data_IF_577712053453
#
_entry.id   IF_577712053453
#
_cell.length_a   1.000
_cell.length_b   1.000
_cell.length_c   1.000
_cell.angle_alpha   90.00
_cell.angle_beta   90.00
_cell.angle_gamma   90.00
#
_symmetry.space_group_name_H-M   'P 1'
#
loop_
_entity.id
_entity.type
_entity.pdbx_description
1 polymer ?
#
# COMPACT_ATOMS: atom_id res chain seq x y z
N UNK A 1 6.57 -27.98 -18.54
CA UNK A 1 6.20 -26.31 -19.73
C UNK A 1 5.78 -25.55 -18.13
N UNK A 2 4.84 -25.41 -17.36
CA UNK A 2 5.05 -24.69 -16.28
C UNK A 2 5.85 -24.22 -15.62
N UNK A 3 6.43 -25.26 -15.47
CA UNK A 3 7.85 -24.86 -14.38
C UNK A 3 8.84 -23.65 -14.78
N UNK A 4 8.85 -24.01 -16.23
CA UNK A 4 10.13 -22.93 -17.12
C UNK A 4 9.51 -21.71 -16.77
N UNK A 5 8.23 -21.20 -17.00
CA UNK A 5 7.46 -19.79 -17.62
C UNK A 5 7.17 -19.29 -16.00
N UNK A 6 7.14 -19.98 -14.59
CA UNK A 6 7.44 -19.22 -13.33
C UNK A 6 8.94 -18.96 -13.04
N UNK A 7 9.81 -19.46 -13.69
CA UNK A 7 11.38 -19.39 -13.55
C UNK A 7 11.63 -17.86 -14.13
N UNK A 8 11.07 -18.16 -15.46
CA UNK A 8 11.12 -16.43 -16.34
C UNK A 8 10.71 -15.47 -15.45
N UNK A 9 9.73 -15.62 -15.25
CA UNK A 9 8.29 -14.31 -14.35
C UNK A 9 9.15 -14.11 -13.31
N UNK A 10 9.83 -14.69 -12.35
CA UNK A 10 10.34 -14.63 -11.10
C UNK A 10 12.12 -13.85 -11.78
N UNK A 11 12.59 -14.10 -12.29
CA UNK A 11 13.83 -13.29 -13.01
C UNK A 11 13.64 -12.11 -13.30
N UNK A 12 12.06 -11.75 -14.35
CA UNK A 12 11.81 -10.65 -14.67
C UNK A 12 11.57 -9.73 -13.46
N UNK A 13 10.76 -10.44 -12.84
CA UNK A 13 10.45 -9.61 -11.15
C UNK A 13 11.92 -9.21 -10.75
N UNK A 14 12.27 -9.93 -10.59
CA UNK A 14 13.97 -10.19 -9.74
C UNK A 14 15.08 -9.06 -9.96
N UNK A 15 15.03 -8.78 -11.53
CA UNK A 15 15.62 -7.85 -12.49
C UNK A 15 14.79 -6.44 -12.19
N UNK A 16 13.66 -6.20 -12.18
CA UNK A 16 12.87 -4.96 -12.02
C UNK A 16 13.13 -4.46 -10.49
N UNK A 17 13.23 -4.85 -9.61
CA UNK A 17 13.37 -5.17 -8.56
C UNK A 17 14.78 -4.31 -8.19
N UNK A 18 15.82 -5.32 -8.28
CA UNK A 18 17.13 -4.65 -8.32
C UNK A 18 16.75 -2.98 -9.01
N UNK A 19 16.70 -2.98 -10.39
CA UNK A 19 16.72 -1.79 -10.94
C UNK A 19 16.31 -0.78 -10.08
N UNK A 20 14.79 -1.15 -9.92
CA UNK A 20 14.35 0.37 -9.09
C UNK A 20 14.71 0.73 -7.70
N UNK A 21 14.91 -0.36 -6.58
CA UNK A 21 15.28 -0.46 -5.79
C UNK A 21 16.89 0.14 -5.54
N UNK A 22 17.93 0.40 -6.81
CA UNK A 22 19.07 1.29 -6.85
C UNK A 22 18.65 2.74 -6.98
N UNK A 23 17.29 2.79 -7.98
CA UNK A 23 17.03 4.30 -8.01
C UNK A 23 16.54 5.01 -6.51
N UNK A 24 15.58 4.19 -6.23
CA UNK A 24 14.97 4.72 -4.93
C UNK A 24 16.54 5.04 -3.88
N UNK A 25 17.19 4.05 -3.72
CA UNK A 25 18.47 4.05 -2.54
C UNK A 25 18.95 5.46 -3.02
N UNK A 26 19.22 5.56 -4.06
CA UNK A 26 19.72 7.08 -4.80
C UNK A 26 19.39 8.15 -4.82
N UNK A 27 17.65 8.18 -4.76
CA UNK A 27 16.91 9.06 -4.51
C UNK A 27 17.04 9.46 -2.97
N UNK A 28 17.40 8.70 -2.13
CA UNK A 28 16.85 8.57 -0.66
C UNK A 28 18.15 8.88 -0.11
N UNK A 29 19.32 8.75 -0.71
CA UNK A 29 20.58 8.95 -0.65
C UNK A 29 21.01 10.58 0.78
N UNK A 30 21.52 10.68 1.47
CA UNK A 30 21.78 11.66 2.62
C UNK A 30 19.88 12.21 3.56
N UNK A 31 19.10 11.61 3.19
CA UNK A 31 17.93 12.27 3.87
C UNK A 31 17.96 11.28 5.32
N UNK A 32 17.33 12.07 6.57
CA UNK A 32 17.59 11.72 7.57
C UNK A 32 15.89 11.74 8.43
N UNK A 33 15.86 11.19 9.31
CA UNK A 33 14.14 11.32 9.75
C UNK A 33 14.07 12.94 10.66
N UNK A 34 13.35 13.71 9.98
CA UNK A 34 12.85 15.03 10.87
C UNK A 34 12.71 14.73 12.26
N UNK A 35 13.45 16.26 13.03
CA UNK A 35 13.47 16.12 14.36
C UNK A 35 12.06 16.23 15.24
N UNK A 36 11.51 16.57 14.33
CA UNK A 36 9.99 17.05 14.71
C UNK A 36 8.74 15.61 14.40
N UNK A 37 9.16 14.96 13.90
CA UNK A 37 8.68 13.02 13.65
C UNK A 37 8.90 11.87 14.42
N UNK A 38 7.93 11.80 15.09
CA UNK A 38 7.95 9.96 15.80
C UNK A 38 7.49 9.02 15.03
N UNK A 39 8.62 8.04 15.01
CA UNK A 39 8.34 7.09 14.38
C UNK A 39 8.21 5.45 15.13
N UNK A 40 7.40 4.99 14.49
CA UNK A 40 7.04 3.40 15.23
C UNK A 40 7.45 2.54 13.49
N UNK A 41 8.44 2.08 13.90
CA UNK A 41 9.09 1.38 12.68
C UNK A 41 8.47 -0.49 13.00
N UNK A 42 8.25 -1.17 11.75
CA UNK A 42 8.05 -2.90 11.22
C UNK A 42 7.53 -3.34 12.33
N UNK A 43 6.00 -2.77 12.58
CA UNK A 43 5.09 -3.40 13.19
C UNK A 43 4.17 -4.33 12.42
N UNK A 44 3.98 -4.99 13.01
CA UNK A 44 3.74 -6.63 12.09
C UNK A 44 1.38 -5.86 12.13
N UNK A 45 1.00 -5.93 10.97
CA UNK A 45 -0.24 -5.95 11.21
C UNK A 45 -1.14 -7.19 10.33
N UNK A 46 -0.63 -8.47 10.15
CA UNK A 46 -0.89 -9.80 9.82
C UNK A 46 0.25 -10.63 9.89
N UNK A 47 -0.59 -12.20 9.91
CA UNK A 47 0.70 -13.24 9.84
C UNK A 47 1.46 -13.39 9.31
N UNK A 48 1.71 -12.30 8.17
CA UNK A 48 3.09 -13.02 7.05
C UNK A 48 4.44 -12.21 7.64
N UNK A 49 5.13 -12.23 7.16
CA UNK A 49 6.85 -11.66 7.45
C UNK A 49 6.84 -10.29 6.59
N UNK A 50 5.90 -9.88 5.35
CA UNK A 50 5.74 -9.46 4.55
C UNK A 50 4.72 -8.40 5.24
N UNK A 51 3.74 -9.03 6.52
CA UNK A 51 2.88 -7.38 6.59
C UNK A 51 3.19 -6.48 7.68
N UNK A 52 4.34 -6.00 7.11
CA UNK A 52 4.71 -4.65 8.16
C UNK A 52 4.63 -3.59 7.79
N UNK A 53 3.84 -2.56 8.75
CA UNK A 53 3.65 -0.83 8.43
C UNK A 53 5.02 -0.73 9.49
N UNK A 54 4.86 1.14 9.65
CA UNK A 54 5.30 2.29 9.92
C UNK A 54 4.16 3.06 10.28
N UNK A 55 4.16 3.35 11.39
CA UNK A 55 3.48 4.63 12.10
C UNK A 55 4.29 6.30 11.86
N UNK A 56 3.92 7.23 11.22
CA UNK A 56 4.77 8.49 11.59
C UNK A 56 3.89 9.29 11.73
N UNK A 57 4.17 10.39 13.01
CA UNK A 57 3.38 11.54 13.33
C UNK A 57 4.04 12.51 14.41
N UNK A 58 3.89 14.34 14.11
CA UNK A 58 4.06 14.74 14.64
C UNK A 58 4.70 14.36 16.51
N UNK A 59 5.95 14.75 16.84
CA UNK A 59 6.44 14.64 18.24
C UNK A 59 5.89 14.78 19.22
N UNK A 60 5.44 16.24 18.96
CA UNK A 60 4.71 16.74 19.85
C UNK A 60 3.35 17.35 20.18
N UNK A 61 2.58 16.42 19.29
CA UNK A 61 1.34 15.79 19.19
C UNK A 61 0.84 14.92 20.46
N UNK A 62 0.32 14.80 21.45
CA UNK A 62 -0.42 14.09 22.43
C UNK A 62 -1.73 13.21 22.02
N UNK A 63 -2.39 14.48 21.26
CA UNK A 63 -4.10 14.15 20.41
C UNK A 63 -4.23 13.29 19.83
N UNK A 64 -5.33 12.41 19.84
CA UNK A 64 -5.82 12.23 18.16
C UNK A 64 -5.94 12.71 17.38
N UNK A 65 -4.97 11.73 16.29
CA UNK A 65 -4.88 12.75 15.03
C UNK A 65 -5.23 12.16 13.98
N UNK A 66 -5.46 12.72 12.55
CA UNK A 66 -6.65 12.48 11.44
C UNK A 66 -5.64 11.29 11.07
N UNK A 67 -5.63 10.04 10.25
CA UNK A 67 -5.09 9.24 9.77
C UNK A 67 -4.96 9.24 8.15
N UNK A 68 -3.56 9.05 7.43
CA UNK A 68 -3.32 8.99 6.18
C UNK A 68 -2.64 7.64 6.43
N UNK A 69 -3.53 6.53 5.44
CA UNK A 69 -3.08 5.66 5.17
C UNK A 69 -1.96 5.53 3.58
N UNK A 70 -0.72 5.68 3.54
CA UNK A 70 -0.20 5.62 2.17
C UNK A 70 -0.11 3.85 1.58
N UNK A 71 -0.37 3.77 0.64
CA UNK A 71 -0.48 2.86 -0.39
C UNK A 71 0.81 3.01 -1.39
N UNK A 72 2.25 2.30 -1.31
CA UNK A 72 2.95 2.66 -2.43
C UNK A 72 2.88 2.50 -3.66
N UNK A 73 3.42 2.74 -4.71
CA UNK A 73 3.53 2.45 -6.26
C UNK A 73 4.08 0.80 -6.11
N UNK A 74 4.63 0.58 -7.60
CA UNK A 74 5.40 -0.37 -8.02
C UNK A 74 4.94 -1.29 -8.63
N UNK A 75 4.07 -1.28 -9.40
CA UNK A 75 3.54 -2.32 -10.33
C UNK A 75 3.00 -3.50 -9.77
N UNK A 76 2.51 -3.70 -8.14
CA UNK A 76 2.21 -4.59 -7.39
C UNK A 76 3.46 -6.16 -7.47
N UNK A 77 4.49 -5.61 -7.80
CA UNK A 77 5.62 -6.81 -7.88
C UNK A 77 6.83 -5.58 -7.21
N UNK A 78 6.80 -4.89 -6.73
CA UNK A 78 7.79 -4.12 -6.34
C UNK A 78 7.35 -3.36 -5.34
N UNK A 79 8.54 -2.88 -4.52
CA UNK A 79 8.17 -1.93 -2.81
C UNK A 79 7.65 -2.33 -2.07
N UNK A 80 8.03 -2.03 -0.59
CA UNK A 80 7.83 -1.54 0.50
C UNK A 80 7.65 0.02 0.88
N UNK A 81 7.22 -0.18 2.42
CA UNK A 81 6.88 1.24 3.24
C UNK A 81 8.00 1.85 2.68
N UNK A 82 9.48 1.21 2.59
CA UNK A 82 10.40 2.14 3.23
C UNK A 82 10.73 3.33 1.95
N UNK A 83 10.30 3.39 0.67
CA UNK A 83 10.01 3.66 -0.46
C UNK A 83 9.60 5.04 -0.49
N UNK A 84 8.79 5.27 0.42
CA UNK A 84 7.42 6.11 0.93
C UNK A 84 7.79 7.04 1.63
N UNK A 85 8.45 6.26 2.86
CA UNK A 85 8.92 6.71 4.27
C UNK A 85 9.01 8.47 4.37
N UNK A 86 9.61 9.04 3.27
CA UNK A 86 10.02 10.46 3.66
C UNK A 86 8.90 10.92 2.99
N UNK A 87 8.10 10.73 1.67
CA UNK A 87 6.63 10.97 1.45
C UNK A 87 5.76 11.08 2.69
N UNK A 88 5.48 10.40 3.47
CA UNK A 88 4.85 9.79 4.60
C UNK A 88 4.97 10.71 5.84
N UNK A 89 6.24 10.84 6.00
CA UNK A 89 6.93 12.13 6.87
C UNK A 89 6.30 12.92 6.51
N UNK A 90 6.52 13.59 5.40
CA UNK A 90 5.82 14.98 5.02
C UNK A 90 4.61 15.48 5.83
N UNK A 91 3.95 14.06 5.04
CA UNK A 91 2.48 14.52 5.66
C UNK A 91 2.48 14.18 7.02
N UNK A 92 3.15 13.34 7.91
CA UNK A 92 2.83 13.71 9.12
C UNK A 92 3.38 14.70 10.04
N UNK A 93 4.25 15.96 9.36
CA UNK A 93 4.57 17.22 9.75
C UNK A 93 3.45 18.28 8.98
N UNK A 94 2.27 17.80 8.52
CA UNK A 94 1.31 19.11 8.79
C UNK A 94 0.19 18.08 9.70
N UNK A 95 0.10 17.69 10.53
CA UNK A 95 -0.49 16.90 11.74
C UNK A 95 -1.49 16.03 11.28
N UNK A 96 -0.66 14.88 10.82
CA UNK A 96 -1.27 13.69 10.72
C UNK A 96 -0.83 12.91 10.98
N UNK A 97 -1.20 11.32 11.43
CA UNK A 97 -1.02 10.12 12.24
C UNK A 97 -0.64 9.55 10.68
N UNK A 98 0.22 8.91 9.97
CA UNK A 98 0.48 8.08 8.60
C UNK A 98 0.86 6.79 9.25
N UNK A 99 -0.25 5.80 8.53
CA UNK A 99 -0.32 4.66 8.93
C UNK A 99 0.50 4.69 6.85
N UNK A 100 1.70 3.73 7.33
CA UNK A 100 2.25 3.49 5.77
C UNK A 100 3.05 1.53 5.74
N UNK A 101 2.71 1.01 4.80
CA UNK A 101 3.04 -0.26 5.16
C UNK A 101 3.28 -1.04 3.91
N UNK A 102 3.57 -1.71 4.32
CA UNK A 102 4.35 -3.32 2.62
C UNK A 102 3.31 -4.55 2.52
N UNK A 103 2.59 -4.40 1.53
CA UNK A 103 1.92 -5.33 1.28
C UNK A 103 2.67 -6.32 0.53
N UNK A 104 1.77 -7.56 0.52
CA UNK A 104 2.22 -8.91 -0.43
C UNK A 104 2.02 -8.79 -1.79
N UNK A 105 3.48 -9.18 -2.49
CA UNK A 105 3.61 -8.51 -4.09
C UNK A 105 3.81 -10.36 -4.91
N UNK A 106 3.27 -9.42 -6.06
CA UNK A 106 2.97 -10.49 -7.19
C UNK A 106 4.61 -11.06 -7.47
N UNK A 107 4.90 -11.87 -8.35
CA UNK A 107 3.86 -13.20 -8.33
C UNK A 107 3.81 -14.26 -7.55
N UNK A 108 4.65 -13.90 -6.47
CA UNK A 108 4.57 -14.86 -5.23
C UNK A 108 3.38 -14.51 -4.41
N UNK A 109 2.59 -13.82 -4.48
CA UNK A 109 1.05 -13.46 -3.72
C UNK A 109 0.34 -12.41 -4.80
N UNK A 110 -0.60 -13.16 -5.36
CA UNK A 110 -1.54 -12.90 -6.62
C UNK A 110 -2.41 -12.01 -6.31
N UNK A 111 -3.43 -11.24 -7.11
CA UNK A 111 -4.49 -10.55 -6.77
C UNK A 111 -5.41 -11.90 -6.20
N UNK A 112 -6.12 -11.31 -5.20
CA UNK A 112 -6.64 -9.89 -4.36
C UNK A 112 -5.93 -9.99 -3.53
N UNK A 113 -4.41 -10.64 -3.11
CA UNK A 113 -3.77 -10.34 -1.73
C UNK A 113 -3.42 -9.38 -1.40
N UNK A 114 -3.23 -8.36 -2.21
CA UNK A 114 -2.02 -6.96 -1.55
C UNK A 114 -3.61 -6.25 -1.47
N UNK A 115 -5.20 -6.68 -1.61
CA UNK A 115 -6.20 -5.81 -1.53
C UNK A 115 -6.73 -6.15 -0.12
N UNK A 116 -6.87 -7.40 0.13
CA UNK A 116 -6.61 -8.13 1.51
C UNK A 116 -5.82 -7.53 2.55
N UNK A 117 -4.44 -7.06 2.05
CA UNK A 117 -3.60 -6.99 3.20
C UNK A 117 -4.21 -5.13 3.44
N UNK A 118 -4.63 -4.73 2.34
CA UNK A 118 -5.12 -3.03 2.54
C UNK A 118 -6.16 -2.96 3.60
N UNK A 119 -6.89 -4.16 3.60
CA UNK A 119 -7.59 -4.90 4.52
C UNK A 119 -7.48 -4.47 5.65
N UNK A 120 -6.84 -5.64 5.84
CA UNK A 120 -6.15 -6.15 7.49
C UNK A 120 -5.07 -4.74 7.98
N UNK A 121 -5.02 -3.62 7.05
CA UNK A 121 -4.45 -2.19 7.86
C UNK A 121 -5.42 -1.66 8.11
N UNK A 122 -6.70 -0.88 8.12
CA UNK A 122 -7.60 -0.83 8.43
C UNK A 122 -8.46 -1.12 9.53
N UNK A 123 -8.48 -2.67 9.69
CA UNK A 123 -8.69 -3.38 10.62
C UNK A 123 -7.64 -3.56 11.84
N UNK A 124 -6.21 -3.24 11.40
CA UNK A 124 -4.92 -3.03 12.46
C UNK A 124 -5.49 -1.51 13.28
N UNK A 125 -5.63 -0.39 12.36
CA UNK A 125 -5.73 0.80 12.53
C UNK A 125 -6.79 1.28 13.80
N UNK A 126 -8.18 0.59 13.54
CA UNK A 126 -9.06 0.24 14.13
C UNK A 126 -8.79 -0.52 15.64
N UNK A 127 -8.46 -1.17 15.74
CA UNK A 127 -7.63 -1.78 16.95
C UNK A 127 -6.89 -1.05 17.66
N UNK A 128 -5.56 -0.52 17.39
CA UNK A 128 -4.47 -0.21 17.54
C UNK A 128 -4.93 1.13 17.91
N UNK A 129 -6.29 2.10 17.90
CA UNK A 129 -6.36 3.46 18.09
C UNK A 129 -5.97 4.43 18.78
N UNK A 130 -6.19 3.68 20.21
CA UNK A 130 -5.89 4.47 21.33
C UNK A 130 -4.06 4.70 21.22
N UNK A 131 -3.62 3.45 21.34
CA UNK A 131 -2.33 2.78 21.43
C UNK A 131 -1.76 4.13 20.67
N UNK A 132 -1.51 4.60 19.35
CA UNK A 132 -1.44 5.39 18.39
C UNK A 132 -2.00 6.83 18.25
N UNK A 133 -3.35 7.15 18.97
CA UNK A 133 -3.55 8.11 18.55
C UNK A 133 -4.24 8.63 17.61
N UNK A 134 -4.78 7.43 16.91
CA UNK A 134 -5.42 7.64 15.84
C UNK A 134 -7.14 8.09 16.19
N UNK A 135 -7.53 9.24 15.38
CA UNK A 135 -8.96 9.63 14.97
C UNK A 135 -9.37 8.79 13.68
N UNK A 136 -10.18 7.86 14.15
CA UNK A 136 -11.08 6.76 13.24
C UNK A 136 -12.10 7.58 12.71
N UNK A 137 -12.26 8.63 13.25
CA UNK A 137 -14.04 9.42 12.70
C UNK A 137 -13.04 10.18 10.81
N UNK A 138 -11.92 10.59 10.86
CA UNK A 138 -11.36 11.03 10.39
C UNK A 138 -10.13 10.75 9.70
N UNK A 139 -10.36 9.38 8.64
CA UNK A 139 -9.43 8.73 8.24
C UNK A 139 -9.46 8.81 6.56
N UNK A 140 -8.32 9.04 5.76
CA UNK A 140 -8.03 8.87 4.76
C UNK A 140 -7.24 8.01 4.00
N UNK A 141 -6.72 7.88 2.84
CA UNK A 141 -6.10 7.28 1.97
C UNK A 141 -5.49 7.67 1.13
N UNK A 142 -3.84 7.61 0.69
CA UNK A 142 -3.31 8.17 -0.43
C UNK A 142 -2.40 6.94 -1.06
N UNK A 143 -2.76 6.39 -2.51
CA UNK A 143 -2.09 5.32 -3.26
C UNK A 143 -1.43 5.94 -4.62
N UNK A 144 -0.42 5.90 -5.15
CA UNK A 144 0.42 6.39 -6.30
C UNK A 144 0.54 4.87 -7.38
N UNK A 145 0.30 4.87 -8.64
CA UNK A 145 0.49 3.63 -9.29
C UNK A 145 -0.39 2.62 -9.39
N UNK A 146 0.24 1.21 -8.88
CA UNK A 146 -0.57 0.32 -8.35
C UNK A 146 -1.46 0.77 -6.93
N UNK A 147 -0.72 1.35 -5.93
CA UNK A 147 -1.08 1.69 -4.93
C UNK A 147 -2.40 3.09 -5.32
N UNK A 148 -2.72 3.54 -5.69
CA UNK A 148 -3.77 4.23 -6.60
C UNK A 148 -5.10 3.19 -6.90
N UNK A 149 -4.86 2.23 -7.63
CA UNK A 149 -5.45 0.70 -8.15
C UNK A 149 -6.04 0.34 -6.71
N UNK A 150 -5.54 -0.25 -5.95
CA UNK A 150 -5.47 -0.89 -4.76
C UNK A 150 -6.45 0.11 -4.01
N UNK A 151 -6.18 1.32 -4.02
CA UNK A 151 -7.02 2.12 -2.81
C UNK A 151 -8.90 2.32 -3.48
N UNK A 152 -8.59 2.30 -4.83
CA UNK A 152 -9.67 2.42 -6.05
C UNK A 152 -10.38 1.11 -5.75
N UNK A 153 -10.00 0.18 -5.53
CA UNK A 153 -10.84 -1.28 -5.45
C UNK A 153 -11.14 -0.84 -4.27
N UNK A 154 -10.86 -1.00 -3.25
CA UNK A 154 -10.90 -0.87 -1.92
C UNK A 154 -12.18 -0.20 -1.18
N UNK A 155 -12.00 1.13 -1.97
CA UNK A 155 -12.81 2.43 -1.94
C UNK A 155 -14.29 1.66 -2.65
N UNK A 156 -14.12 1.00 -3.77
CA UNK A 156 -15.57 0.45 -4.04
C UNK A 156 -15.83 -0.94 -3.50
N UNK A 157 -15.22 -1.40 -2.81
CA UNK A 157 -15.73 -2.42 -1.97
C UNK A 157 -16.38 -1.87 -0.51
N UNK A 158 -15.77 -0.73 -0.09
CA UNK A 158 -16.52 0.26 1.37
C UNK A 158 -17.91 0.54 0.76
N UNK A 159 -18.01 1.00 -0.61
CA UNK A 159 -19.28 1.54 -0.58
C UNK A 159 -20.14 0.62 -1.49
N UNK A 160 -20.08 -0.56 -1.86
CA UNK A 160 -20.58 -1.33 -3.20
C UNK A 160 -20.97 -2.77 -2.00
N UNK A 161 -21.54 -2.89 -1.25
CA UNK A 161 -21.50 -4.72 -0.69
C UNK A 161 -21.41 -5.91 -1.96
N UNK A 162 -22.09 -5.28 -2.77
CA UNK A 162 -22.37 -6.15 -4.00
C UNK A 162 -21.01 -6.57 -4.57
N UNK A 163 -20.13 -5.44 -4.32
CA UNK A 163 -18.53 -5.68 -5.14
C UNK A 163 -18.18 -6.30 -3.99
N UNK A 164 -18.13 -6.36 -3.09
CA UNK A 164 -17.58 -6.54 -1.82
C UNK A 164 -17.44 -8.37 -1.75
N UNK A 165 -18.55 -8.26 -2.07
CA UNK A 165 -19.66 -9.80 -1.88
C UNK A 165 -18.36 -10.56 -3.21
N UNK A 166 -17.49 -10.25 -4.02
CA UNK A 166 -17.07 -11.07 -4.55
C UNK A 166 -15.56 -11.50 -4.31
N UNK A 167 -15.30 -10.90 -2.86
CA UNK A 167 -14.03 -11.30 -2.18
C UNK A 167 -14.13 -12.05 -1.26
N UNK A 168 -12.99 -12.96 -1.12
CA UNK A 168 -13.24 -14.30 0.45
C UNK A 168 -12.96 -13.69 1.64
N UNK A 169 -13.01 -12.12 1.77
CA UNK A 169 -12.26 -11.79 2.97
C UNK A 169 -13.53 -11.24 3.64
N UNK A 170 -13.63 -10.21 4.85
CA UNK A 170 -14.82 -9.60 5.14
C UNK A 170 -14.08 -7.66 4.82
N UNK A 171 -15.02 -6.95 4.52
CA UNK A 171 -14.65 -5.85 4.27
C UNK A 171 -14.50 -5.33 5.72
N UNK A 172 -14.11 -4.34 6.49
CA UNK A 172 -13.50 -3.42 7.49
C UNK A 172 -14.77 -2.71 7.11
N UNK A 173 -15.67 -2.50 8.41
CA UNK A 173 -16.78 -1.86 8.02
C UNK A 173 -16.65 -0.19 8.59
N UNK A 174 -16.06 -0.71 10.25
CA UNK A 174 -16.28 0.36 11.26
C UNK A 174 -15.31 1.28 11.27
N UNK A 175 -14.39 1.75 10.08
CA UNK A 175 -13.48 2.67 9.75
C UNK A 175 -14.29 3.74 8.83
N UNK A 176 -14.73 4.54 8.64
CA UNK A 176 -15.41 5.47 7.93
C UNK A 176 -14.18 5.64 6.84
N UNK A 177 -13.70 5.77 5.29
CA UNK A 177 -12.87 6.55 4.36
C UNK A 177 -13.69 7.70 4.21
N UNK A 178 -13.29 9.07 4.31
CA UNK A 178 -13.50 9.84 4.42
C UNK A 178 -13.32 10.45 2.69
N UNK A 179 -11.95 10.43 2.65
CA UNK A 179 -11.37 10.73 1.00
C UNK A 179 -10.28 9.90 0.57
N UNK A 180 -9.99 9.06 -0.65
CA UNK A 180 -8.95 8.71 -1.54
C UNK A 180 -8.03 9.51 -2.32
N UNK A 181 -7.15 10.06 -2.25
CA UNK A 181 -6.14 10.26 -3.04
C UNK A 181 -5.86 9.35 -4.33
N UNK A 182 -6.04 9.21 -5.75
CA UNK A 182 -5.63 8.24 -6.43
C UNK A 182 -4.89 8.34 -7.41
N UNK A 183 -3.60 8.59 -7.25
CA UNK A 183 -2.78 9.11 -7.87
C UNK A 183 -1.72 8.40 -8.78
N UNK A 184 -1.84 8.84 -10.06
CA UNK A 184 -1.88 8.08 -11.73
C UNK A 184 -1.72 6.42 -11.19
N UNK A 185 -3.10 5.96 -11.02
CA UNK A 185 -3.88 4.72 -10.76
C UNK A 185 -3.80 4.00 -12.13
N UNK A 186 -4.11 3.04 -12.53
CA UNK A 186 -4.54 2.13 -13.55
C UNK A 186 -5.67 1.28 -13.09
N UNK A 187 -6.52 2.06 -13.89
CA UNK A 187 -7.85 1.49 -13.50
C UNK A 187 -8.89 0.48 -14.55
N UNK A 188 -8.39 1.03 -15.76
CA UNK A 188 -9.23 -0.01 -16.96
C UNK A 188 -8.15 -0.85 -17.13
N UNK A 189 -7.89 -2.06 -16.81
CA UNK A 189 -7.32 -3.58 -16.98
C UNK A 189 -7.51 -4.32 -17.59
N UNK A 190 -9.12 -4.08 -18.32
CA UNK A 190 -9.67 -5.02 -19.03
C UNK A 190 -8.56 -4.58 -20.59
N UNK A 191 -8.59 -3.41 -20.89
CA UNK A 191 -8.17 -2.40 -21.84
C UNK A 191 -6.92 -2.60 -21.92
N UNK A 192 -5.91 -2.76 -20.04
CA UNK A 192 -4.48 -3.11 -20.70
C UNK A 192 -4.03 -4.74 -21.01
N UNK A 193 -5.00 -5.76 -20.39
CA UNK A 193 -5.28 -6.90 -21.19
C UNK A 193 -5.10 -7.23 -22.91
N UNK A 194 -6.27 -6.38 -23.11
CA UNK A 194 -6.80 -6.20 -24.69
C UNK A 194 -5.87 -5.39 -25.46
N UNK A 195 -4.77 -4.84 -24.56
CA UNK A 195 -4.35 -3.80 -25.79
C UNK A 195 -2.78 -4.17 -26.41
N UNK A 196 -2.46 -3.77 -27.22
CA UNK A 196 -1.52 -4.60 -28.48
C UNK A 196 0.21 -4.57 -27.35
N UNK A 197 -0.22 -3.44 -26.25
CA UNK A 197 1.21 -3.88 -25.20
C UNK A 197 1.35 -5.09 -24.65
N UNK A 198 2.30 -5.67 -25.77
CA UNK A 198 2.77 -7.36 -25.15
C UNK A 198 3.17 -7.22 -23.44
N UNK A 199 4.24 -5.82 -23.18
CA UNK A 199 4.88 -5.54 -21.75
C UNK A 199 3.85 -5.43 -20.66
N UNK A 200 2.82 -4.47 -21.09
CA UNK A 200 2.18 -4.66 -20.25
C UNK A 200 1.17 -5.80 -19.98
N UNK A 201 0.61 -6.62 -21.54
CA UNK A 201 -0.18 -7.90 -20.67
C UNK A 201 0.37 -8.63 -19.99
N UNK A 202 2.05 -8.96 -20.21
CA UNK A 202 3.05 -9.71 -19.51
C UNK A 202 2.73 -9.25 -18.21
N UNK A 203 2.90 -8.39 -17.42
CA UNK A 203 2.72 -7.82 -16.83
C UNK A 203 1.70 -8.11 -15.89
N UNK A 204 0.51 -7.86 -16.33
CA UNK A 204 -0.88 -8.19 -15.98
C UNK A 204 -0.80 -9.67 -15.37
N UNK A 205 -0.51 -10.45 -16.48
CA UNK A 205 -0.55 -11.74 -16.31
C UNK A 205 0.37 -12.29 -15.06
N UNK A 206 1.05 -11.37 -14.34
CA UNK A 206 1.88 -12.17 -13.41
C UNK A 206 1.20 -11.28 -11.83
N UNK A 207 0.38 -10.63 -11.91
CA UNK A 207 -0.49 -10.33 -10.67
C UNK A 207 -1.91 -10.79 -10.91
#
# INVERSE_FOLDING_TARGET
MQEKRGKIMSLMSFLYRRGCGKSDKKRDEGLTTPSDIKRFDNISYGAKKEQLLDVYRPKDEDGALPVIVSVHGGGWIYGDKDIYQWYCMSLAQRGFAVVNFTYRLAPEHKYPAAIEDTNLVFEWIRENAQLYGFDTENVFAVGDSAGGHMLSVYAAMKTNPEYAAQYDFPVEKNIKLNAVALNCGKYDMIGILESENKQQQKMMKMI
#
